data_IF_418636699448
#
_entry.id   IF_418636699448
#
_cell.length_a   1.000
_cell.length_b   1.000
_cell.length_c   1.000
_cell.angle_alpha   90.00
_cell.angle_beta   90.00
_cell.angle_gamma   90.00
#
_symmetry.space_group_name_H-M   'P 1'
#
loop_
_entity.id
_entity.type
_entity.pdbx_description
1 polymer ?
#
# COMPACT_ATOMS: atom_id res chain seq x y z
N UNK A 1 -9.14 -4.05 18.63
CA UNK A 1 -8.26 -4.11 17.71
C UNK A 1 -6.63 -3.91 18.06
N UNK A 2 -5.91 -4.68 17.89
CA UNK A 2 -4.54 -4.32 18.51
C UNK A 2 -3.72 -3.43 17.08
N UNK A 3 -3.69 -2.85 17.43
CA UNK A 3 -2.85 -1.68 16.53
C UNK A 3 -1.13 -2.06 15.89
N UNK A 4 -1.69 -2.70 14.68
CA UNK A 4 -0.28 -3.27 14.07
C UNK A 4 0.77 -2.29 14.27
N UNK A 5 1.88 -2.52 14.40
CA UNK A 5 3.34 -1.21 14.04
C UNK A 5 3.31 -1.15 12.80
N UNK A 6 3.69 -0.17 12.56
CA UNK A 6 3.99 0.76 11.24
C UNK A 6 5.00 0.02 10.54
N UNK A 7 6.14 -0.72 11.06
CA UNK A 7 6.80 -1.26 10.50
C UNK A 7 6.35 -2.69 10.04
N UNK A 8 5.29 -3.32 10.92
CA UNK A 8 4.42 -4.33 10.03
C UNK A 8 4.27 -4.42 9.00
N UNK A 9 3.28 -3.00 9.28
CA UNK A 9 1.90 -2.52 7.78
C UNK A 9 3.00 -2.23 7.13
N UNK A 10 4.18 -1.34 6.56
CA UNK A 10 5.20 -1.21 6.12
C UNK A 10 5.67 -2.51 4.68
N UNK A 11 5.80 -3.84 5.87
CA UNK A 11 6.72 -5.14 5.40
C UNK A 11 5.75 -5.77 4.67
N UNK A 12 4.21 -5.75 5.17
CA UNK A 12 3.05 -6.17 4.20
C UNK A 12 2.84 -5.66 3.23
N UNK A 13 2.66 -4.34 3.19
CA UNK A 13 2.49 -3.43 1.47
C UNK A 13 3.46 -3.97 0.87
N UNK A 14 4.34 -4.11 1.18
CA UNK A 14 6.21 -4.30 0.27
C UNK A 14 6.13 -5.86 -0.59
N UNK A 15 5.73 -7.01 0.56
CA UNK A 15 5.23 -7.85 0.13
C UNK A 15 4.14 -8.62 -0.75
N UNK A 16 3.27 -7.31 -0.44
CA UNK A 16 1.85 -7.69 -1.42
C UNK A 16 2.15 -6.77 -3.04
N UNK A 17 2.47 -5.65 -3.06
CA UNK A 17 3.20 -5.17 -3.71
C UNK A 17 4.29 -5.78 -4.76
N UNK A 18 5.43 -6.12 -3.93
CA UNK A 18 5.84 -7.36 -4.77
C UNK A 18 5.59 -8.65 -5.85
N UNK A 19 3.72 -9.18 -5.50
CA UNK A 19 3.70 -10.38 -5.71
C UNK A 19 2.71 -9.52 -6.65
N UNK A 20 2.77 -7.93 -6.81
CA UNK A 20 1.34 -7.91 -7.61
C UNK A 20 1.76 -8.06 -9.35
N UNK A 21 1.49 -8.52 -10.12
CA UNK A 21 1.67 -8.84 -11.15
C UNK A 21 1.56 -7.47 -12.37
N UNK A 22 2.08 -6.16 -12.32
CA UNK A 22 1.64 -4.87 -12.67
C UNK A 22 3.29 -4.56 -13.57
N UNK A 23 3.12 -4.23 -14.70
CA UNK A 23 4.59 -3.35 -15.30
C UNK A 23 5.23 -2.43 -14.42
N UNK A 24 3.75 -1.71 -13.76
CA UNK A 24 4.39 -0.47 -13.08
C UNK A 24 4.87 -1.06 -11.19
N UNK A 25 4.78 -2.43 -11.02
CA UNK A 25 5.16 -2.95 -9.52
C UNK A 25 6.28 -2.13 -9.41
N UNK A 26 7.62 -1.72 -9.99
CA UNK A 26 8.94 -1.79 -9.73
C UNK A 26 8.60 0.00 -8.94
N UNK A 27 8.19 0.73 -10.29
CA UNK A 27 7.78 2.01 -9.51
C UNK A 27 7.06 2.52 -8.04
N UNK A 28 5.63 1.11 -8.11
CA UNK A 28 4.81 1.50 -7.10
C UNK A 28 5.35 0.97 -5.52
N UNK A 29 6.54 -0.07 -5.73
CA UNK A 29 7.36 -0.32 -4.23
C UNK A 29 8.09 1.16 -4.13
N UNK A 30 8.52 1.54 -5.10
CA UNK A 30 9.36 2.95 -4.97
C UNK A 30 8.94 4.24 -3.97
N UNK A 31 7.69 4.29 -4.60
CA UNK A 31 6.53 5.31 -4.18
C UNK A 31 6.27 4.75 -2.83
N UNK A 32 6.30 3.57 -2.71
CA UNK A 32 5.21 3.55 -0.90
C UNK A 32 6.87 3.52 -0.14
N UNK A 33 7.95 3.21 -0.68
CA UNK A 33 9.00 3.73 0.34
C UNK A 33 9.00 4.88 0.57
N UNK A 34 9.11 5.65 -0.29
CA UNK A 34 9.37 7.05 -0.73
C UNK A 34 7.94 8.00 0.28
N UNK A 35 7.23 7.18 0.09
CA UNK A 35 5.82 7.65 1.22
C UNK A 35 6.39 7.68 2.63
N UNK A 36 6.40 6.26 2.58
CA UNK A 36 6.79 5.93 4.35
C UNK A 36 8.20 6.74 5.02
N UNK A 37 9.09 6.84 3.75
CA UNK A 37 10.47 7.77 4.37
C UNK A 37 9.72 9.21 4.61
N UNK A 38 9.08 9.81 3.95
CA UNK A 38 8.51 11.05 4.28
C UNK A 38 7.62 11.22 5.56
N UNK A 39 6.85 10.16 5.97
CA UNK A 39 6.39 10.06 7.31
C UNK A 39 7.15 9.63 8.55
N UNK A 40 8.34 9.66 8.01
CA UNK A 40 9.47 9.88 9.16
C UNK A 40 9.19 10.59 10.27
N UNK A 41 9.25 11.59 9.49
CA UNK A 41 9.86 13.47 10.20
C UNK A 41 8.17 13.54 10.30
N UNK A 42 7.07 12.93 10.18
CA UNK A 42 5.56 13.52 10.41
C UNK A 42 5.27 13.23 12.09
N UNK A 43 5.13 14.61 12.33
CA UNK A 43 4.54 14.42 14.32
C UNK A 43 3.42 14.72 14.39
N UNK A 44 2.43 15.04 13.69
CA UNK A 44 1.12 15.01 14.02
C UNK A 44 0.09 13.61 13.76
N UNK A 45 0.02 13.55 15.51
CA UNK A 45 -0.68 12.64 15.47
C UNK A 45 -2.55 12.38 14.96
N UNK A 46 -2.62 12.79 14.32
CA UNK A 46 -4.06 12.94 13.38
C UNK A 46 -3.76 12.60 12.21
N UNK A 47 -2.94 12.92 11.13
CA UNK A 47 -2.16 12.71 10.20
C UNK A 47 -1.61 11.44 10.02
N UNK A 48 -0.59 11.04 11.03
CA UNK A 48 -0.18 9.62 11.44
C UNK A 48 -1.18 8.65 10.92
N UNK A 49 -2.35 8.86 12.05
CA UNK A 49 -3.62 8.36 11.83
C UNK A 49 -4.18 7.61 10.45
N UNK A 50 -4.52 9.12 10.11
CA UNK A 50 -5.28 8.89 8.60
C UNK A 50 -4.25 8.44 7.67
N UNK A 51 -2.92 8.55 7.35
CA UNK A 51 -2.00 7.96 6.61
C UNK A 51 -2.12 6.09 6.96
N UNK A 52 -1.78 5.38 8.54
CA UNK A 52 -2.26 4.35 8.92
C UNK A 52 -3.50 3.91 8.34
N UNK A 53 -4.41 4.85 8.52
CA UNK A 53 -6.11 4.04 7.98
C UNK A 53 -6.04 3.97 6.30
N UNK A 54 -5.11 4.73 5.51
CA UNK A 54 -5.33 4.51 4.43
C UNK A 54 -4.65 3.28 3.91
N UNK A 55 -3.38 3.38 4.52
CA UNK A 55 -2.12 2.13 4.20
C UNK A 55 -3.00 0.70 4.54
N UNK A 56 -4.34 0.79 5.73
CA UNK A 56 -4.83 -0.36 5.90
C UNK A 56 -5.47 -0.89 5.31
N UNK A 57 -6.34 0.26 4.29
CA UNK A 57 -7.26 0.11 3.80
C UNK A 57 -6.52 -0.45 2.11
N UNK A 58 -5.21 0.12 1.35
CA UNK A 58 -4.66 -0.07 0.50
C UNK A 58 -4.18 -1.74 0.70
N UNK A 59 -3.70 -2.37 1.98
CA UNK A 59 -3.28 -3.79 1.95
C UNK A 59 -4.73 -4.74 2.24
N UNK A 60 -5.39 -4.43 2.51
CA UNK A 60 -6.81 -4.97 2.20
C UNK A 60 -6.83 -5.23 0.97
N UNK A 61 -7.39 -4.25 0.48
CA UNK A 61 -7.65 -4.16 -1.40
C UNK A 61 -6.43 -4.99 -2.15
N UNK A 62 -4.99 -4.30 -1.77
CA UNK A 62 -4.00 -5.53 -2.59
C UNK A 62 -4.26 -7.12 -2.21
N UNK A 63 -4.90 -7.43 -1.27
CA UNK A 63 -4.74 -8.64 -0.50
C UNK A 63 -6.34 -9.62 -1.03
N UNK A 64 -7.06 -8.79 -1.30
CA UNK A 64 -8.31 -8.99 -1.81
C UNK A 64 -8.19 -9.09 -3.28
N UNK A 65 -7.34 -8.82 -4.05
CA UNK A 65 -7.10 -8.22 -5.29
C UNK A 65 -5.78 -9.77 -5.48
N UNK A 66 -4.85 -9.91 -4.84
CA UNK A 66 -4.05 -11.06 -4.93
C UNK A 66 -4.61 -12.42 -4.70
N UNK A 67 -5.86 -12.09 -3.85
CA UNK A 67 -6.74 -13.65 -3.67
C UNK A 67 -7.42 -14.01 -4.45
N UNK A 68 -8.14 -12.78 -4.86
CA UNK A 68 -9.32 -12.96 -6.60
C UNK A 68 -8.39 -13.52 -7.23
N UNK A 69 -7.03 -13.50 -7.79
CA UNK A 69 -6.07 -14.00 -8.58
C UNK A 69 -4.78 -14.87 -8.22
N UNK A 70 -5.63 -16.55 -8.11
CA UNK A 70 -5.21 -17.66 -8.51
C UNK A 70 -5.23 -17.48 -9.75
N UNK A 71 -5.90 -17.08 -10.40
CA UNK A 71 -6.05 -17.68 -12.41
C UNK A 71 -6.48 -16.51 -13.61
N UNK A 72 -6.08 -15.40 -13.31
CA UNK A 72 -6.73 -14.11 -14.23
C UNK A 72 -5.18 -13.43 -14.36
N UNK A 73 -4.66 -13.33 -15.61
CA UNK A 73 -3.68 -12.37 -16.00
C UNK A 73 -4.32 -10.89 -16.73
N UNK A 74 -5.42 -10.41 -15.89
CA UNK A 74 -5.90 -8.88 -16.48
C UNK A 74 -5.88 -8.13 -15.55
N UNK A 75 -4.19 -7.27 -15.20
CA UNK A 75 -3.77 -6.17 -14.44
C UNK A 75 -4.03 -4.85 -14.64
N UNK A 76 -4.88 -4.07 -15.29
CA UNK A 76 -4.67 -2.89 -16.18
C UNK A 76 -5.65 -2.17 -15.10
N UNK A 77 -5.66 -1.64 -14.08
CA UNK A 77 -6.62 -1.38 -12.93
C UNK A 77 -5.29 -0.09 -12.52
N UNK A 78 -5.46 1.10 -13.17
CA UNK A 78 -5.92 2.34 -11.76
C UNK A 78 -5.15 2.80 -10.49
N UNK A 79 -4.14 3.19 -11.12
CA UNK A 79 -3.58 4.15 -9.55
C UNK A 79 -2.98 5.66 -10.21
N UNK A 80 -3.76 5.98 -11.23
CA UNK A 80 -4.16 7.47 -11.48
C UNK A 80 -5.32 8.21 -10.85
N UNK A 81 -5.63 9.03 -10.16
CA UNK A 81 -6.57 9.33 -9.60
C UNK A 81 -7.38 9.63 -8.46
N UNK A 82 -6.83 10.63 -7.34
CA UNK A 82 -7.60 11.37 -7.10
C UNK A 82 -6.55 12.53 -5.91
N UNK A 83 -6.04 13.46 -6.33
CA UNK A 83 -5.79 14.64 -5.29
C UNK A 83 -6.54 15.43 -5.82
N UNK A 84 -7.93 15.77 -5.55
CA UNK A 84 -8.59 17.02 -5.54
C UNK A 84 -8.83 17.24 -4.11
#
# INVERSE_FOLDING_TARGET
MDKLPVARLYRDILKLAARFPSINRVQMIEEIKVEFHAGKTLTDPAEITRRRQLAVQSVKQLQDYTKLDSSSTDWDVYLRGNLQ
#
